data_IF_513176135701
#
_entry.id   IF_513176135701
#
_cell.length_a   1.000
_cell.length_b   1.000
_cell.length_c   1.000
_cell.angle_alpha   90.00
_cell.angle_beta   90.00
_cell.angle_gamma   90.00
#
_symmetry.space_group_name_H-M   'P 1'
#
loop_
_entity.id
_entity.type
_entity.pdbx_description
1 polymer ?
#
# COMPACT_ATOMS: atom_id res chain seq x y z
N UNK A 1 12.10 4.97 24.82
CA UNK A 1 12.33 5.16 23.52
C UNK A 1 12.68 4.22 22.87
N UNK A 2 11.91 3.64 21.37
CA UNK A 2 11.95 2.71 20.77
C UNK A 2 13.38 3.27 19.84
N UNK A 3 14.08 2.36 19.68
CA UNK A 3 15.25 2.38 18.73
C UNK A 3 14.36 1.27 17.87
N UNK A 4 14.61 1.66 16.10
CA UNK A 4 14.50 1.01 15.38
C UNK A 4 16.04 0.30 14.47
N UNK A 5 15.58 -1.07 14.25
CA UNK A 5 16.81 -1.78 13.64
C UNK A 5 16.32 -1.09 12.18
N UNK A 6 17.95 -1.75 11.44
CA UNK A 6 17.87 -1.76 9.76
C UNK A 6 16.60 -2.42 9.35
N UNK A 7 16.69 -4.03 9.51
CA UNK A 7 15.47 -4.38 9.30
C UNK A 7 14.31 -3.58 9.41
N UNK A 8 13.55 -3.43 10.84
CA UNK A 8 12.45 -2.61 10.75
C UNK A 8 12.45 -1.87 9.97
N UNK A 9 13.20 -0.72 9.55
CA UNK A 9 13.07 0.47 8.70
C UNK A 9 12.94 -0.06 7.19
N UNK A 10 13.46 -0.90 6.40
CA UNK A 10 13.28 -1.91 5.55
C UNK A 10 11.98 -1.94 4.97
N UNK A 11 11.24 -2.89 6.54
CA UNK A 11 9.85 -3.15 6.16
C UNK A 11 9.16 -1.88 6.42
N UNK A 12 9.62 -1.13 7.23
CA UNK A 12 8.84 0.40 6.80
C UNK A 12 9.28 1.17 5.41
N UNK A 13 10.12 1.08 4.94
CA UNK A 13 10.11 1.51 3.22
C UNK A 13 9.76 0.73 2.39
N UNK A 14 9.19 -0.18 2.64
CA UNK A 14 8.41 -1.29 1.73
C UNK A 14 7.04 -0.83 2.22
N UNK A 15 6.59 -0.61 3.27
CA UNK A 15 5.11 -0.11 3.12
C UNK A 15 4.98 0.91 2.94
N UNK A 16 5.82 2.32 2.84
CA UNK A 16 5.97 3.17 2.51
C UNK A 16 5.46 3.43 0.92
N UNK A 17 6.59 2.51 0.27
CA UNK A 17 6.52 2.24 -1.27
C UNK A 17 5.06 1.64 -1.25
N UNK A 18 4.57 1.02 -1.36
CA UNK A 18 3.28 0.61 -1.32
C UNK A 18 1.98 1.31 -1.32
N UNK A 19 1.85 1.79 -0.16
CA UNK A 19 0.91 3.16 0.53
C UNK A 19 1.37 4.21 -0.87
N UNK A 20 2.68 4.81 -1.40
CA UNK A 20 2.71 5.68 -2.12
C UNK A 20 2.14 5.14 -3.57
N UNK A 21 2.78 3.93 -4.26
CA UNK A 21 1.83 2.98 -4.96
C UNK A 21 0.43 2.74 -4.94
N UNK A 22 -0.18 2.58 -3.98
CA UNK A 22 -1.55 2.73 -3.96
C UNK A 22 -2.30 4.08 -4.73
N UNK A 23 -1.63 5.59 -3.58
CA UNK A 23 -2.31 6.44 -3.81
C UNK A 23 -1.89 7.08 -5.51
N UNK A 24 -1.04 6.54 -6.33
CA UNK A 24 -0.66 7.00 -7.04
C UNK A 24 -1.62 6.37 -8.19
N UNK A 25 -1.81 5.20 -8.31
CA UNK A 25 -2.52 3.81 -8.83
C UNK A 25 -3.85 4.84 -8.84
N UNK A 26 -4.45 4.66 -7.41
CA UNK A 26 -5.80 5.60 -7.41
C UNK A 26 -5.92 6.86 -8.59
N UNK A 27 -5.00 7.93 -7.70
CA UNK A 27 -5.25 9.21 -8.36
C UNK A 27 -4.97 9.25 -10.27
N UNK A 28 -4.28 8.44 -10.88
CA UNK A 28 -4.15 8.18 -12.03
C UNK A 28 -5.71 7.81 -12.64
N UNK A 29 -6.27 6.62 -12.17
CA UNK A 29 -7.45 5.74 -12.39
C UNK A 29 -8.24 6.70 -12.02
N UNK A 30 -8.95 7.56 -11.36
CA UNK A 30 -9.69 9.04 -11.32
C UNK A 30 -9.30 9.78 -12.14
N UNK A 31 -8.31 10.05 -12.73
CA UNK A 31 -8.18 11.15 -14.19
C UNK A 31 -9.21 10.72 -15.33
N UNK A 32 -8.91 9.77 -15.29
CA UNK A 32 -9.87 9.17 -16.71
C UNK A 32 -11.15 9.64 -16.97
N UNK A 33 -11.41 10.24 -18.28
CA UNK A 33 -12.88 10.49 -18.81
C UNK A 33 -13.09 10.24 -19.82
N UNK A 34 -14.33 9.87 -20.65
CA UNK A 34 -14.77 10.08 -21.97
C UNK A 34 -14.73 10.87 -22.86
N UNK A 35 -14.49 10.89 -23.82
CA UNK A 35 -14.23 9.04 -24.50
C UNK A 35 -12.96 8.88 -24.34
N UNK A 36 -12.77 7.44 -24.27
CA UNK A 36 -11.23 6.85 -23.63
C UNK A 36 -11.20 6.01 -25.43
N UNK A 37 -9.48 6.52 -25.43
CA UNK A 37 -8.82 5.67 -26.43
C UNK A 37 -8.83 4.09 -25.70
N UNK A 38 -8.39 3.13 -26.51
CA UNK A 38 -7.88 1.55 -26.75
C UNK A 38 -6.50 1.32 -25.46
N UNK A 39 -6.02 2.34 -25.34
CA UNK A 39 -4.66 2.78 -24.24
C UNK A 39 -5.35 3.01 -23.42
N UNK A 40 -6.07 4.30 -22.97
CA UNK A 40 -6.06 4.72 -21.80
C UNK A 40 -7.59 3.73 -21.31
N UNK A 41 -8.17 3.02 -21.70
CA UNK A 41 -9.02 1.74 -21.16
C UNK A 41 -7.76 0.82 -21.01
N UNK A 42 -6.87 0.19 -21.52
CA UNK A 42 -5.77 -0.58 -20.83
C UNK A 42 -5.13 -0.23 -19.73
N UNK A 43 -4.83 1.34 -19.47
CA UNK A 43 -4.10 1.88 -18.74
C UNK A 43 -4.94 2.13 -17.45
N UNK A 44 -6.13 2.48 -17.67
CA UNK A 44 -7.58 2.82 -16.72
C UNK A 44 -7.39 1.23 -15.81
N UNK A 45 -7.54 -0.02 -16.64
CA UNK A 45 -6.95 -1.31 -16.05
C UNK A 45 -6.16 -1.65 -14.94
N UNK A 46 -4.74 -1.05 -15.63
CA UNK A 46 -3.40 -1.15 -15.03
C UNK A 46 -3.43 -0.51 -13.79
N UNK A 47 -4.09 1.20 -13.36
CA UNK A 47 -4.01 1.61 -12.39
C UNK A 47 -5.21 1.11 -11.60
N UNK A 48 -6.37 0.81 -11.97
CA UNK A 48 -7.46 0.15 -11.04
C UNK A 48 -7.05 -0.97 -10.84
N UNK A 49 -6.11 -2.14 -11.12
CA UNK A 49 -5.45 -3.23 -11.03
C UNK A 49 -4.04 -2.80 -9.71
N UNK A 50 -3.46 -1.60 -10.10
CA UNK A 50 -2.33 -1.15 -9.32
C UNK A 50 -2.68 -1.45 -8.07
N UNK A 51 -4.29 -0.40 -7.70
CA UNK A 51 -4.81 -0.10 -6.42
C UNK A 51 -5.06 -1.57 -5.45
N UNK A 52 -5.59 -2.34 -6.08
CA UNK A 52 -5.62 -3.58 -4.73
C UNK A 52 -4.24 -4.47 -4.95
N UNK A 53 -3.88 -3.88 -5.62
CA UNK A 53 -2.43 -4.99 -5.80
C UNK A 53 -1.75 -4.16 -4.60
N UNK A 54 -1.37 -3.31 -4.51
CA UNK A 54 -0.19 -2.28 -3.40
C UNK A 54 -0.79 -2.26 -1.88
N UNK A 55 -2.45 -1.83 -1.83
CA UNK A 55 -2.89 -2.47 -0.52
C UNK A 55 -2.95 -3.21 0.04
N UNK A 56 -3.52 -4.87 -1.02
CA UNK A 56 -3.21 -5.84 -0.16
C UNK A 56 -1.73 -5.95 -0.06
N UNK A 57 -0.71 -5.70 -0.72
CA UNK A 57 0.55 -5.87 -0.59
C UNK A 57 1.18 -5.19 0.84
N UNK A 58 0.64 -4.01 0.86
CA UNK A 58 0.56 -3.13 2.43
C UNK A 58 0.36 -3.91 3.81
N UNK A 59 -0.98 -4.77 3.50
CA UNK A 59 -1.38 -5.59 4.36
C UNK A 59 -0.89 -6.75 4.54
N UNK A 60 -0.36 -7.44 3.20
CA UNK A 60 0.35 -8.99 3.53
C UNK A 60 1.96 -8.29 3.97
N UNK A 61 2.56 -7.78 4.16
CA UNK A 61 3.55 -7.22 5.25
C UNK A 61 3.80 -6.96 6.44
N UNK A 62 2.51 -6.85 6.88
CA UNK A 62 2.38 -6.73 9.04
C UNK A 62 2.87 -7.77 9.43
N UNK A 63 2.89 -9.43 9.23
CA UNK A 63 2.65 -10.22 9.49
C UNK A 63 4.31 -10.61 9.18
N UNK A 64 5.32 -10.03 8.28
CA UNK A 64 6.75 -9.33 8.61
C UNK A 64 7.55 -8.26 9.53
N UNK A 65 6.14 -7.77 10.17
CA UNK A 65 6.96 -6.78 11.02
C UNK A 65 6.96 -6.88 12.35
N UNK A 66 8.18 -7.15 13.07
CA UNK A 66 8.18 -7.90 14.80
C UNK A 66 7.38 -6.62 15.25
N UNK A 67 7.67 -5.56 14.93
CA UNK A 67 7.37 -4.28 15.81
C UNK A 67 5.87 -4.43 15.94
N UNK A 68 5.23 -5.11 15.07
CA UNK A 68 3.17 -5.38 14.89
C UNK A 68 3.02 -6.45 15.43
N UNK A 69 1.80 -6.25 16.10
CA UNK A 69 1.10 -8.06 16.97
C UNK A 69 0.24 -8.17 15.91
N UNK A 70 0.56 -8.94 14.70
CA UNK A 70 0.13 -8.88 13.67
C UNK A 70 -1.44 -10.03 13.75
N UNK A 71 -1.43 -10.60 14.94
CA UNK A 71 -2.66 -11.14 15.05
C UNK A 71 -4.19 -10.38 15.49
N UNK A 72 -3.43 -9.68 15.83
CA UNK A 72 -4.47 -8.10 16.29
C UNK A 72 -4.71 -7.37 15.56
N UNK A 73 -3.92 -7.14 14.48
CA UNK A 73 -4.12 -6.05 13.01
C UNK A 73 -5.71 -6.89 12.70
N UNK A 74 -4.55 -8.32 12.20
CA UNK A 74 -6.02 -9.06 11.06
C UNK A 74 -7.21 -9.22 11.55
N UNK A 75 -7.18 -9.17 13.27
CA UNK A 75 -8.69 -9.20 14.08
C UNK A 75 -9.16 -7.61 13.66
N UNK A 76 -8.29 -6.87 13.92
CA UNK A 76 -8.98 -5.43 13.75
C UNK A 76 -9.58 -5.21 12.38
N UNK A 77 -8.82 -5.70 11.27
CA UNK A 77 -9.37 -5.66 10.15
C UNK A 77 -10.45 -6.30 10.25
N UNK A 78 -10.39 -7.72 9.85
CA UNK A 78 -11.69 -8.22 9.96
C UNK A 78 -12.89 -7.36 10.92
N UNK A 79 -12.69 -6.54 12.07
CA UNK A 79 -13.94 -6.02 12.89
C UNK A 79 -14.50 -5.21 12.40
N UNK A 80 -13.28 -4.25 11.38
CA UNK A 80 -13.52 -2.81 11.15
C UNK A 80 -13.71 -2.59 9.66
N UNK A 81 -13.99 -3.59 8.79
CA UNK A 81 -14.01 -3.60 7.38
C UNK A 81 -15.37 -4.39 7.19
N UNK A 82 -16.54 -3.87 8.04
CA UNK A 82 -17.81 -3.90 8.35
C UNK A 82 -18.57 -2.82 7.53
N UNK A 83 -19.83 -2.89 6.77
CA UNK A 83 -20.54 -1.82 6.47
C UNK A 83 -21.95 -2.31 6.60
N UNK A 84 -23.00 -1.23 6.14
CA UNK A 84 -24.64 -0.96 6.14
C UNK A 84 -24.54 -2.79 5.09
N UNK A 85 -25.35 -3.47 5.77
CA UNK A 85 -25.94 -4.41 4.60
C UNK A 85 -25.01 -5.38 4.63
N UNK A 86 -23.66 -5.33 5.02
CA UNK A 86 -22.48 -5.85 4.87
C UNK A 86 -21.42 -6.39 6.30
N UNK A 87 -21.99 -6.98 7.06
CA UNK A 87 -21.48 -6.99 8.18
C UNK A 87 -20.70 -8.04 8.89
N UNK A 88 -20.41 -8.64 7.68
CA UNK A 88 -19.07 -9.93 7.56
C UNK A 88 -17.72 -9.47 7.17
N UNK A 89 -17.21 -8.92 8.05
CA UNK A 89 -15.90 -8.01 7.82
C UNK A 89 -14.83 -9.51 7.29
N UNK A 90 -14.91 -10.33 7.80
CA UNK A 90 -13.65 -12.05 7.20
C UNK A 90 -14.35 -12.23 5.94
N UNK A 91 -15.27 -11.96 5.58
CA UNK A 91 -16.32 -12.09 3.98
C UNK A 91 -15.49 -10.89 2.91
N UNK A 92 -16.03 -9.60 3.68
CA UNK A 92 -15.62 -8.39 2.99
C UNK A 92 -14.00 -8.28 2.55
N UNK A 93 -12.96 -8.95 3.42
CA UNK A 93 -11.58 -9.31 3.38
C UNK A 93 -10.88 -9.80 2.28
N UNK A 94 -12.01 -11.29 2.31
CA UNK A 94 -11.62 -12.34 1.56
C UNK A 94 -11.90 -12.17 0.39
N UNK A 95 -13.12 -10.99 -0.02
CA UNK A 95 -13.57 -10.46 -1.26
C UNK A 95 -12.35 -9.60 -2.00
N UNK A 96 -11.61 -9.10 -1.04
CA UNK A 96 -10.83 -7.93 -1.75
C UNK A 96 -9.27 -8.74 -2.15
N UNK A 97 -8.96 -9.91 -1.09
CA UNK A 97 -7.68 -10.66 -1.55
C UNK A 97 -7.81 -11.71 -2.79
N UNK A 98 -9.24 -11.84 -2.62
CA UNK A 98 -9.52 -13.14 -3.21
C UNK A 98 -10.06 -12.49 -5.21
N UNK A 99 -10.47 -11.22 -5.24
CA UNK A 99 -10.25 -9.55 -6.53
C UNK A 99 -9.16 -9.44 -6.90
N UNK A 100 -7.68 -9.34 -6.10
CA UNK A 100 -6.24 -8.95 -5.98
C UNK A 100 -5.81 -9.97 -6.67
N UNK A 101 -6.08 -11.77 -6.39
CA UNK A 101 -5.81 -12.79 -6.79
C UNK A 101 -6.51 -13.01 -8.06
N UNK A 102 -7.74 -12.63 -8.64
CA UNK A 102 -8.21 -12.94 -9.99
C UNK A 102 -7.47 -11.97 -11.20
N UNK A 103 -7.23 -10.31 -10.37
CA UNK A 103 -6.60 -9.80 -11.36
C UNK A 103 -5.12 -10.36 -12.09
N UNK A 104 -4.19 -10.36 -10.54
CA UNK A 104 -3.24 -11.09 -11.04
C UNK A 104 -3.03 -12.43 -11.57
N UNK A 105 -3.65 -13.32 -11.35
CA UNK A 105 -3.20 -14.83 -11.65
C UNK A 105 -4.17 -15.42 -12.47
N UNK A 106 -5.57 -14.75 -12.71
CA UNK A 106 -6.43 -15.07 -13.34
C UNK A 106 -6.93 -14.30 -14.68
N UNK A 107 -6.27 -13.21 -14.73
CA UNK A 107 -6.23 -12.08 -15.69
C UNK A 107 -7.81 -11.71 -15.82
N UNK A 108 -8.53 -11.58 -14.62
CA UNK A 108 -9.47 -10.38 -14.35
C UNK A 108 -9.62 -8.97 -14.83
N UNK A 109 -10.24 -8.63 -15.43
CA UNK A 109 -10.99 -7.79 -16.39
C UNK A 109 -11.86 -7.02 -15.13
N UNK A 110 -11.34 -6.34 -14.14
CA UNK A 110 -11.89 -5.52 -13.29
C UNK A 110 -12.66 -3.77 -14.21
N UNK A 111 -12.30 -3.85 -14.81
CA UNK A 111 -12.78 -2.26 -16.04
C UNK A 111 -13.74 -2.39 -17.02
N UNK A 112 -14.20 -3.90 -17.49
CA UNK A 112 -15.27 -4.64 -17.94
C UNK A 112 -16.26 -4.16 -18.25
N UNK A 113 -16.94 -3.70 -17.24
CA UNK A 113 -18.31 -2.79 -17.27
C UNK A 113 -18.13 -1.93 -16.04
N UNK A 114 -18.63 -0.36 -16.99
CA UNK A 114 -18.94 0.59 -16.39
C UNK A 114 -20.26 1.46 -16.41
N UNK A 115 -20.98 1.77 -15.46
CA UNK A 115 -21.93 3.38 -16.26
C UNK A 115 -21.22 4.26 -16.35
N UNK A 116 -21.94 5.42 -17.16
CA UNK A 116 -21.16 6.74 -16.99
C UNK A 116 -22.21 7.76 -16.20
N UNK A 117 -21.61 8.36 -15.38
CA UNK A 117 -22.14 9.60 -14.58
C UNK A 117 -21.45 10.70 -15.66
N UNK A 118 -21.86 11.49 -16.44
CA UNK A 118 -21.43 12.39 -17.65
C UNK A 118 -20.10 11.96 -18.26
N UNK A 119 -18.72 12.38 -18.15
CA UNK A 119 -17.67 11.31 -18.84
C UNK A 119 -16.65 10.43 -17.84
N UNK A 120 -17.34 10.68 -16.36
CA UNK A 120 -16.69 9.73 -15.49
C UNK A 120 -17.15 8.11 -15.73
N UNK A 121 -16.18 7.42 -16.02
CA UNK A 121 -16.34 6.13 -15.94
C UNK A 121 -16.30 5.17 -14.74
N UNK A 122 -17.49 4.82 -14.26
CA UNK A 122 -18.45 4.62 -12.51
C UNK A 122 -17.96 3.20 -13.20
N UNK A 123 -17.21 2.32 -13.18
CA UNK A 123 -16.34 0.92 -12.70
C UNK A 123 -17.32 0.03 -11.93
N UNK A 124 -18.00 -0.50 -11.90
CA UNK A 124 -19.05 -1.71 -11.66
C UNK A 124 -18.25 -2.83 -11.25
N UNK A 125 -18.27 -3.03 -9.61
CA UNK A 125 -17.31 -4.17 -8.83
C UNK A 125 -17.78 -5.39 -9.69
N UNK A 126 -16.77 -6.56 -9.96
CA UNK A 126 -17.39 -7.89 -9.92
C UNK A 126 -17.87 -8.44 -8.84
N UNK A 127 -19.15 -8.55 -9.28
CA UNK A 127 -20.03 -9.18 -7.88
C UNK A 127 -20.12 -10.51 -6.96
N UNK A 128 -18.76 -10.95 -7.96
CA UNK A 128 -18.95 -12.51 -7.05
C UNK A 128 -17.09 -12.79 -7.49
N UNK A 129 -15.90 -12.98 -6.77
CA UNK A 129 -15.22 -13.87 -6.80
C UNK A 129 -14.82 -14.94 -6.37
N UNK A 130 -14.17 -15.64 -6.99
CA UNK A 130 -13.86 -17.39 -6.19
C UNK A 130 -12.93 -17.34 -6.16
N UNK A 131 -12.56 -17.96 -4.51
CA UNK A 131 -10.75 -18.49 -4.58
C UNK A 131 -10.29 -19.35 -5.94
N UNK A 132 -9.00 -19.57 -5.94
CA UNK A 132 -8.79 -20.31 -6.75
C UNK A 132 -8.64 -21.89 -7.42
N UNK A 133 -9.19 -22.07 -6.05
CA UNK A 133 -10.01 -23.72 -6.85
C UNK A 133 -11.90 -23.47 -6.98
N UNK A 134 -12.21 -22.67 -6.96
CA UNK A 134 -13.53 -22.75 -7.30
C UNK A 134 -14.52 -23.05 -6.27
N UNK A 135 -13.82 -23.29 -4.75
CA UNK A 135 -14.61 -23.75 -4.10
C UNK A 135 -15.40 -22.74 -3.02
N UNK A 136 -15.15 -21.98 -2.61
CA UNK A 136 -15.45 -20.47 -1.94
C UNK A 136 -16.27 -19.37 -2.96
N UNK A 137 -17.10 -18.96 -2.85
CA UNK A 137 -17.80 -17.29 -3.38
C UNK A 137 -17.65 -16.41 -2.32
N UNK A 138 -17.13 -15.09 -2.87
CA UNK A 138 -17.21 -13.96 -2.25
C UNK A 138 -17.59 -12.78 -2.75
N UNK A 139 -18.54 -12.39 -2.31
CA UNK A 139 -19.80 -11.24 -2.76
C UNK A 139 -18.60 -9.90 -2.77
N UNK A 140 -19.41 -8.97 -3.42
CA UNK A 140 -18.74 -7.50 -3.36
C UNK A 140 -19.45 -7.24 -2.51
N UNK A 141 -18.89 -5.81 -1.48
CA UNK A 141 -19.89 -5.32 -0.59
C UNK A 141 -20.23 -3.70 -0.83
N UNK A 142 -20.14 -3.48 -2.63
CA UNK A 142 -20.77 -2.05 -3.24
C UNK A 142 -20.99 -2.72 -4.63
N UNK A 143 -21.86 -1.73 -4.95
CA UNK A 143 -22.05 -2.20 -6.77
C UNK A 143 -20.94 -1.67 -7.30
N UNK A 144 -20.44 -0.06 -7.11
CA UNK A 144 -18.77 0.24 -7.98
C UNK A 144 -17.64 -0.03 -7.12
N UNK A 145 -17.09 -0.08 -8.01
CA UNK A 145 -15.31 -0.44 -7.62
C UNK A 145 -14.99 0.32 -6.87
N UNK A 146 -15.37 1.89 -6.97
CA UNK A 146 -15.20 2.75 -6.38
C UNK A 146 -15.03 3.16 -4.98
N UNK A 147 -16.63 2.80 -4.36
CA UNK A 147 -16.99 2.45 -3.38
C UNK A 147 -16.40 1.47 -2.41
N UNK A 148 -16.11 0.06 -3.11
CA UNK A 148 -15.65 -0.47 -2.09
C UNK A 148 -13.91 0.44 -1.94
N UNK A 149 -13.31 0.41 -2.78
CA UNK A 149 -12.08 1.56 -3.12
C UNK A 149 -12.15 2.58 -1.65
N UNK A 150 -13.29 3.58 -1.72
CA UNK A 150 -13.37 4.00 -0.34
C UNK A 150 -13.05 3.49 0.58
N UNK A 151 -14.35 2.45 1.19
CA UNK A 151 -14.73 1.47 2.00
C UNK A 151 -13.05 1.04 2.52
N UNK A 152 -12.44 0.69 1.60
CA UNK A 152 -10.88 0.00 1.96
C UNK A 152 -10.25 1.18 2.39
N UNK A 153 -10.38 2.55 1.82
CA UNK A 153 -9.30 3.19 2.22
C UNK A 153 -10.00 4.26 3.72
N UNK A 154 -10.82 4.27 3.86
CA UNK A 154 -11.48 4.16 5.28
C UNK A 154 -11.31 3.28 6.41
N UNK A 155 -10.81 2.19 6.38
CA UNK A 155 -10.81 1.28 7.35
C UNK A 155 -9.01 1.01 7.12
N UNK A 156 -8.44 0.51 6.22
CA UNK A 156 -6.92 0.18 6.13
C UNK A 156 -5.83 0.85 6.50
N UNK A 157 -5.96 1.97 5.62
CA UNK A 157 -5.07 3.40 6.14
C UNK A 157 -5.43 4.02 7.49
N UNK A 158 -6.26 4.24 8.14
CA UNK A 158 -6.40 4.78 9.65
C UNK A 158 -6.12 3.33 10.46
N UNK A 159 -5.88 2.15 10.40
CA UNK A 159 -5.90 0.91 11.16
C UNK A 159 -4.52 1.00 11.31
N UNK A 160 -4.00 0.63 9.89
CA UNK A 160 -2.78 1.17 9.43
C UNK A 160 -1.62 1.89 10.51
N UNK A 161 -2.00 3.34 10.40
CA UNK A 161 -1.65 4.12 11.03
C UNK A 161 -1.74 4.13 12.80
N UNK A 162 -2.74 3.65 12.68
CA UNK A 162 -3.24 3.24 14.45
C UNK A 162 -2.09 2.28 15.19
N UNK A 163 -1.85 1.33 14.11
CA UNK A 163 -0.95 0.22 15.09
C UNK A 163 0.39 0.39 15.11
N UNK A 164 1.01 1.35 13.71
CA UNK A 164 2.11 1.91 14.14
C UNK A 164 2.43 2.79 15.07
N UNK A 165 1.53 3.75 15.19
CA UNK A 165 1.32 4.72 16.06
C UNK A 165 1.39 4.31 17.86
N UNK A 166 0.77 3.02 17.90
CA UNK A 166 0.63 1.95 19.33
C UNK A 166 2.03 1.50 19.66
N UNK A 167 2.66 1.02 18.03
CA UNK A 167 3.66 0.65 18.63
C UNK A 167 4.82 1.81 18.59
N UNK A 168 4.61 3.19 18.61
CA UNK A 168 5.67 4.01 18.81
C UNK A 168 6.71 4.00 17.55
N UNK A 169 6.16 3.88 16.45
CA UNK A 169 6.83 3.86 15.58
C UNK A 169 7.56 5.30 14.53
N UNK A 170 6.53 6.29 15.04
CA UNK A 170 6.88 7.53 14.26
C UNK A 170 7.46 8.35 15.34
N UNK A 171 7.58 8.07 16.32
CA UNK A 171 8.38 8.24 17.62
C UNK A 171 9.78 7.62 17.71
N UNK A 172 10.26 6.77 17.02
CA UNK A 172 11.13 5.59 17.34
C UNK A 172 12.08 6.52 17.03
N UNK A 173 13.64 6.30 17.43
CA UNK A 173 14.89 6.74 16.92
C UNK A 173 15.56 5.81 16.02
N UNK A 174 16.77 6.28 15.83
CA UNK A 174 17.99 5.25 14.86
C UNK A 174 19.04 5.45 15.41
N UNK A 175 19.73 4.15 15.81
CA UNK A 175 21.66 4.18 15.74
C UNK A 175 21.97 4.77 14.69
N UNK A 176 22.45 6.13 14.67
CA UNK A 176 23.08 6.83 13.46
C UNK A 176 24.75 6.27 13.25
N UNK A 177 25.18 5.78 14.95
CA UNK A 177 26.55 5.33 14.30
C UNK A 177 26.41 3.87 13.74
N UNK A 178 25.47 3.29 14.34
CA UNK A 178 25.22 1.14 13.71
C UNK A 178 25.46 1.80 12.40
N UNK A 179 24.12 2.43 11.69
CA UNK A 179 24.09 2.93 10.30
C UNK A 179 25.40 3.19 9.60
N UNK A 180 26.24 4.30 10.09
CA UNK A 180 27.34 4.61 9.22
C UNK A 180 28.07 3.21 9.07
N UNK A 181 28.10 2.29 10.34
CA UNK A 181 29.30 1.57 10.31
C UNK A 181 28.53 0.18 8.90
N UNK A 182 27.11 0.31 8.83
CA UNK A 182 26.63 -0.38 7.92
C UNK A 182 27.10 0.06 6.90
N UNK A 183 26.85 0.79 6.12
CA UNK A 183 27.14 1.90 5.48
C UNK A 183 28.86 1.77 4.59
N UNK A 184 29.34 2.00 5.64
CA UNK A 184 30.86 1.26 5.55
C UNK A 184 31.44 0.32 5.09
N UNK A 185 30.44 -1.16 5.66
CA UNK A 185 30.48 -2.01 5.68
C UNK A 185 30.34 -2.66 4.26
N UNK A 186 29.14 -2.32 3.86
CA UNK A 186 28.39 -2.38 2.40
C UNK A 186 29.09 -1.60 1.29
N UNK A 187 29.81 -0.62 1.21
CA UNK A 187 30.57 -0.37 0.10
C UNK A 187 31.72 -0.93 0.77
N UNK A 188 32.19 -1.32 1.15
CA UNK A 188 33.83 -2.24 1.60
C UNK A 188 33.37 -3.53 0.73
N UNK A 189 32.06 -4.11 1.49
CA UNK A 189 31.66 -5.64 0.08
C UNK A 189 31.19 -5.53 -1.07
N UNK A 190 31.15 -4.04 -1.67
CA UNK A 190 30.04 -4.01 -2.63
C UNK A 190 31.46 -4.90 -3.79
N UNK A 191 30.54 -5.88 -4.55
CA UNK A 191 31.37 -6.37 -6.04
C UNK A 191 31.05 -5.38 -6.71
N UNK A 192 29.74 -4.48 -7.09
CA UNK A 192 29.56 -3.54 -8.04
C UNK A 192 30.66 -2.67 -8.40
N UNK A 193 31.18 -2.29 -7.15
CA UNK A 193 31.56 -0.89 -7.15
C UNK A 193 33.96 -0.91 -7.20
N UNK A 194 33.81 -0.44 -8.12
CA UNK A 194 35.68 -0.39 -8.23
C UNK A 194 36.07 0.28 -7.34
N UNK A 195 37.03 -0.20 -7.10
CA UNK A 195 38.08 -0.30 -5.71
C UNK A 195 38.73 1.35 -5.45
N UNK A 196 38.45 2.33 -6.54
CA UNK A 196 38.69 3.18 -7.04
C UNK A 196 37.49 3.92 -6.16
N UNK A 197 35.86 3.75 -6.13
CA UNK A 197 34.83 4.23 -6.00
C UNK A 197 34.71 4.09 -4.64
N UNK A 198 35.25 3.01 -3.52
CA UNK A 198 34.92 2.52 -2.63
C UNK A 198 35.88 3.01 -1.75
N UNK A 199 37.44 3.66 -2.03
CA UNK A 199 38.23 4.42 -1.49
C UNK A 199 37.60 5.84 -1.60
N UNK A 200 37.20 6.43 -2.45
CA UNK A 200 36.40 7.74 -2.52
C UNK A 200 34.80 7.86 -2.05
N UNK A 201 34.31 6.66 -1.64
CA UNK A 201 32.97 6.54 -0.60
C UNK A 201 33.38 6.55 0.55
N UNK A 202 34.35 5.65 0.91
CA UNK A 202 34.79 5.56 2.26
C UNK A 202 35.65 6.91 3.04
N UNK A 203 36.20 8.09 2.01
CA UNK A 203 36.62 9.33 2.58
C UNK A 203 35.54 10.05 2.86
N UNK A 204 34.65 9.96 2.11
CA UNK A 204 33.57 10.88 2.27
C UNK A 204 33.07 10.82 3.72
N UNK A 205 32.86 11.97 4.60
CA UNK A 205 32.58 12.63 5.44
C UNK A 205 31.46 12.50 5.52
N UNK A 206 30.13 11.29 6.14
CA UNK A 206 29.18 11.34 6.39
C UNK A 206 28.77 11.72 7.89
N UNK A 207 27.73 12.87 8.09
CA UNK A 207 27.19 13.61 9.21
C UNK A 207 26.16 12.73 9.89
N UNK A 208 26.43 11.36 11.20
CA UNK A 208 25.33 10.73 11.65
C UNK A 208 23.76 11.49 11.92
N UNK A 209 24.05 12.84 11.81
CA UNK A 209 22.52 13.53 11.89
C UNK A 209 22.05 13.94 10.42
N UNK A 210 22.47 13.49 9.31
CA UNK A 210 21.97 13.27 7.82
C UNK A 210 20.87 12.31 8.00
N UNK A 211 21.70 10.75 9.08
CA UNK A 211 20.80 9.56 9.19
C UNK A 211 19.84 10.00 9.77
N UNK A 212 19.63 10.75 11.03
CA UNK A 212 18.50 10.67 11.59
C UNK A 212 17.69 11.76 11.46
N UNK A 213 18.01 12.79 9.99
CA UNK A 213 17.46 13.67 9.22
C UNK A 213 16.27 13.31 8.42
N UNK A 214 16.97 11.83 7.70
CA UNK A 214 16.48 11.17 6.59
C UNK A 214 15.04 10.14 7.42
N UNK A 215 15.69 9.64 8.61
CA UNK A 215 15.01 8.64 8.90
C UNK A 215 13.22 9.84 9.34
N UNK A 216 13.60 10.85 9.91
CA UNK A 216 12.52 11.61 10.45
C UNK A 216 11.58 12.52 9.32
N UNK A 217 12.26 12.46 8.43
CA UNK A 217 11.79 12.93 6.99
C UNK A 217 10.72 11.63 6.21
N UNK A 218 11.65 10.48 7.01
CA UNK A 218 10.91 8.89 6.10
C UNK A 218 9.40 8.94 6.65
N UNK A 219 9.91 9.08 8.54
CA UNK A 219 8.68 8.66 9.23
C UNK A 219 7.08 9.73 9.18
N UNK A 220 7.64 11.19 8.07
CA UNK A 220 6.77 11.90 8.51
C UNK A 220 5.73 11.58 6.91
N UNK A 221 6.94 11.51 5.74
CA UNK A 221 6.12 11.19 4.58
C UNK A 221 5.40 9.56 4.77
N UNK A 222 5.86 8.78 5.33
CA UNK A 222 4.91 7.19 5.98
C UNK A 222 3.50 7.89 6.36
N UNK A 223 3.33 8.95 7.14
CA UNK A 223 2.40 9.06 8.09
C UNK A 223 1.69 9.67 6.44
N UNK A 224 1.61 10.24 5.69
CA UNK A 224 1.39 11.38 4.65
C UNK A 224 0.96 10.22 3.83
N UNK A 225 1.31 9.40 3.52
CA UNK A 225 0.97 7.74 2.59
C UNK A 225 -0.04 7.15 3.32
N UNK A 226 -0.04 7.09 4.60
CA UNK A 226 -0.74 6.50 5.36
C UNK A 226 -2.25 7.46 5.43
N UNK A 227 -2.64 8.65 5.32
CA UNK A 227 -3.66 8.92 4.80
C UNK A 227 -4.79 8.27 3.32
N UNK A 228 -5.76 8.54 4.23
CA UNK A 228 -6.94 7.75 3.32
C UNK A 228 -6.44 8.84 1.86
N UNK A 229 -7.16 8.41 0.52
CA UNK A 229 -7.08 9.25 -0.53
C UNK A 229 -8.48 9.08 -0.73
N UNK A 230 -8.81 10.82 -0.68
CA UNK A 230 -10.12 11.31 -1.17
C UNK A 230 -10.61 11.14 -2.22
N UNK A 231 -11.44 10.09 -2.41
CA UNK A 231 -11.96 9.49 -3.79
C UNK A 231 -13.11 10.18 -4.05
N UNK A 232 -13.83 11.06 -3.22
CA UNK A 232 -15.00 12.08 -3.87
C UNK A 232 -14.68 13.36 -4.76
N UNK A 233 -13.49 13.80 -4.40
CA UNK A 233 -12.41 14.67 -5.44
C UNK A 233 -12.84 14.17 -6.71
N UNK A 234 -13.07 12.85 -7.02
CA UNK A 234 -12.92 12.42 -8.03
C UNK A 234 -14.30 12.56 -8.97
N UNK A 235 -15.63 12.86 -8.41
CA UNK A 235 -16.24 13.56 -9.34
C UNK A 235 -16.65 14.79 -9.58
N UNK A 236 -16.92 15.08 -10.88
CA UNK A 236 -17.71 16.13 -10.90
C UNK A 236 -18.65 16.83 -10.22
N UNK A 237 -18.63 18.26 -9.95
CA UNK A 237 -19.78 18.66 -8.96
C UNK A 237 -20.48 19.53 -9.89
#
# INVERSE_FOLDING_TARGET
MTTLTIADRDMLYSLSWYMSARQTALRTALSYRAPLSVTELADMRVHYSGYFLNLLAAIDIVPNMPMLESEQFEKQLQTRLVFEGFQDGVNNYSYIRELRNAIVHRGLDITSAAHFDDNFPMILAEPKVQNKKGTKTFLAFDKYLLDIIAKCEFVVCPLMLDCLNAAGIFDATVDSEADLQEYRNSVKQSHAMPEQVKAMALRAEINPQWIVDVHSATMTRLREKLAPYDVTMAFPR
#
